data_IF_305603167124
#
_entry.id   IF_305603167124
#
_cell.length_a   1.000
_cell.length_b   1.000
_cell.length_c   1.000
_cell.angle_alpha   90.00
_cell.angle_beta   90.00
_cell.angle_gamma   90.00
#
_symmetry.space_group_name_H-M   'P 1'
#
loop_
_entity.id
_entity.type
_entity.pdbx_description
1 polymer ?
#
# COMPACT_ATOMS: atom_id res chain seq x y z
N UNK A 1 -9.68 55.85 42.13
CA UNK A 1 -8.16 55.69 41.89
C UNK A 1 -7.64 54.69 42.94
N UNK A 2 -7.81 53.36 42.73
CA UNK A 2 -6.85 52.61 43.61
C UNK A 2 -6.44 51.56 42.42
N UNK A 3 -4.97 51.86 42.40
CA UNK A 3 -4.28 50.68 40.84
C UNK A 3 -3.13 49.97 41.94
N UNK A 4 -4.07 48.84 41.56
CA UNK A 4 -3.11 47.29 42.04
C UNK A 4 -2.71 46.78 41.29
N UNK A 5 -1.10 47.68 40.46
CA UNK A 5 -0.10 46.82 40.10
C UNK A 5 -0.14 45.13 40.16
N UNK A 6 -0.83 44.45 39.30
CA UNK A 6 -0.69 43.02 39.20
C UNK A 6 -0.19 42.56 38.06
N UNK A 7 1.12 42.28 38.42
CA UNK A 7 1.92 41.67 37.94
C UNK A 7 1.62 40.36 37.03
N UNK A 8 1.86 40.54 36.09
CA UNK A 8 1.87 39.45 35.13
C UNK A 8 3.26 38.45 34.18
N UNK A 9 3.99 38.27 34.81
CA UNK A 9 5.16 37.10 34.37
C UNK A 9 4.50 35.96 34.44
N UNK A 10 3.38 35.79 33.26
CA UNK A 10 3.19 34.39 32.82
C UNK A 10 4.68 33.98 31.98
N UNK A 11 5.34 32.97 32.75
CA UNK A 11 6.76 32.53 32.01
C UNK A 11 6.34 31.55 31.10
N UNK A 12 6.45 31.70 29.85
CA UNK A 12 5.85 30.93 28.91
C UNK A 12 6.90 29.79 28.70
N UNK A 13 6.65 28.55 29.92
CA UNK A 13 7.50 27.44 29.55
C UNK A 13 7.23 26.85 28.75
N UNK A 14 8.48 26.98 27.70
CA UNK A 14 8.21 26.14 26.55
C UNK A 14 8.33 24.89 26.33
N UNK A 15 7.03 24.11 25.67
CA UNK A 15 6.81 23.00 26.11
C UNK A 15 8.25 21.99 25.35
N UNK A 16 8.54 20.85 26.60
CA UNK A 16 9.90 20.23 26.46
C UNK A 16 10.39 20.01 25.06
N UNK A 17 11.11 20.00 24.63
CA UNK A 17 11.38 19.98 23.06
C UNK A 17 11.11 18.38 22.57
N UNK A 18 10.42 18.10 21.84
CA UNK A 18 9.78 16.54 22.06
C UNK A 18 11.49 15.81 20.97
N UNK A 19 11.21 14.67 21.40
CA UNK A 19 13.04 13.78 20.97
C UNK A 19 12.65 13.40 19.56
N UNK A 20 13.59 14.06 19.15
CA UNK A 20 13.49 13.31 17.30
C UNK A 20 13.76 12.07 17.11
N UNK A 21 13.73 11.08 18.33
CA UNK A 21 13.26 9.50 18.38
C UNK A 21 11.57 9.35 17.85
N UNK A 22 10.86 9.97 18.87
CA UNK A 22 9.37 10.13 18.85
C UNK A 22 9.15 10.78 17.25
N UNK A 23 9.61 12.33 16.57
CA UNK A 23 9.58 12.19 15.57
C UNK A 23 9.51 11.34 14.63
N UNK A 24 10.86 10.75 14.73
CA UNK A 24 10.60 10.04 13.02
C UNK A 24 10.64 8.53 13.35
N UNK A 25 9.98 8.17 14.84
CA UNK A 25 9.32 6.69 14.72
C UNK A 25 8.06 6.65 13.41
N UNK A 26 6.96 7.80 13.22
CA UNK A 26 6.07 6.77 11.79
C UNK A 26 7.40 6.86 10.88
N UNK A 27 7.99 7.59 10.68
CA UNK A 27 8.54 7.54 9.51
C UNK A 27 9.35 5.99 9.92
N UNK A 28 10.41 5.81 10.46
CA UNK A 28 10.63 4.72 10.28
C UNK A 28 10.03 3.00 10.68
N UNK A 29 8.40 3.38 10.92
CA UNK A 29 7.94 2.44 10.84
C UNK A 29 6.94 2.87 9.44
N UNK A 30 7.25 3.11 8.89
CA UNK A 30 6.56 3.04 7.69
C UNK A 30 7.09 2.87 6.45
N UNK A 31 8.59 3.15 6.55
CA UNK A 31 9.78 2.61 5.67
C UNK A 31 9.96 1.02 5.77
N UNK A 32 9.59 0.26 6.55
CA UNK A 32 9.90 -0.73 6.93
C UNK A 32 8.33 -1.61 6.99
N UNK A 33 7.39 -0.73 7.32
CA UNK A 33 6.28 -1.92 7.28
C UNK A 33 5.82 -1.62 5.63
N UNK A 34 5.72 -0.49 4.37
CA UNK A 34 5.97 -1.04 3.15
C UNK A 34 6.51 -2.04 2.34
N UNK A 35 7.54 -2.02 2.45
CA UNK A 35 8.24 -3.44 1.90
C UNK A 35 7.53 -4.55 2.29
N UNK A 36 7.30 -4.85 4.33
CA UNK A 36 6.98 -6.08 4.30
C UNK A 36 6.05 -6.28 3.41
N UNK A 37 4.83 -5.12 3.25
CA UNK A 37 3.53 -5.38 2.90
C UNK A 37 3.52 -5.93 1.33
N UNK A 38 4.38 -5.19 0.67
CA UNK A 38 4.50 -5.15 -0.79
C UNK A 38 5.26 -6.85 -1.05
N UNK A 39 6.16 -6.89 -0.31
CA UNK A 39 7.20 -7.91 -0.99
C UNK A 39 6.89 -9.34 0.13
N UNK A 40 6.90 -9.35 1.50
CA UNK A 40 7.33 -10.47 2.81
C UNK A 40 5.34 -10.95 2.45
N UNK A 41 4.82 -10.66 2.99
CA UNK A 41 3.30 -10.74 3.36
C UNK A 41 2.39 -11.61 2.62
N UNK A 42 2.98 -11.70 1.30
CA UNK A 42 1.81 -12.72 0.30
C UNK A 42 2.36 -13.74 0.33
N UNK A 43 4.10 -13.52 0.57
CA UNK A 43 5.25 -14.94 0.43
C UNK A 43 5.55 -15.43 -1.10
N UNK A 44 5.74 -14.87 -1.98
CA UNK A 44 5.84 -15.19 -3.50
C UNK A 44 7.14 -15.62 -3.65
N UNK A 45 7.72 -14.83 -3.44
CA UNK A 45 9.34 -14.57 -3.41
C UNK A 45 10.12 -16.07 -2.74
N UNK A 46 11.32 -16.17 -3.40
CA UNK A 46 11.80 -17.71 -3.02
C UNK A 46 12.60 -17.43 -1.57
N UNK A 47 12.95 -15.95 -1.44
CA UNK A 47 13.47 -15.46 -0.07
C UNK A 47 12.85 -15.49 1.29
N UNK A 48 10.93 -16.39 1.04
CA UNK A 48 10.70 -16.55 2.10
C UNK A 48 10.60 -17.36 3.21
N UNK A 49 11.74 -17.89 2.45
CA UNK A 49 12.43 -19.24 3.34
C UNK A 49 13.69 -18.63 4.28
N UNK A 50 14.12 -17.33 3.99
CA UNK A 50 15.24 -17.22 4.80
C UNK A 50 15.46 -16.00 5.05
N UNK A 51 15.48 -15.95 6.82
CA UNK A 51 14.90 -14.73 7.42
C UNK A 51 16.16 -13.46 7.04
N UNK A 52 17.61 -14.09 7.03
CA UNK A 52 18.91 -13.10 6.33
C UNK A 52 18.49 -12.24 4.96
N UNK A 53 17.88 -13.21 3.87
CA UNK A 53 17.52 -12.61 2.56
C UNK A 53 16.43 -11.75 2.68
N UNK A 54 15.46 -11.97 3.56
CA UNK A 54 14.21 -11.04 4.01
C UNK A 54 14.95 -9.79 4.63
N UNK A 55 15.54 -9.91 5.47
CA UNK A 55 16.29 -8.49 6.08
C UNK A 55 17.39 -8.02 5.63
N UNK A 56 18.19 -8.36 4.97
CA UNK A 56 18.94 -7.51 3.31
C UNK A 56 17.95 -7.10 2.68
N UNK A 57 16.97 -7.43 1.80
CA UNK A 57 16.41 -7.43 1.25
C UNK A 57 15.77 -5.85 1.42
N UNK A 58 15.27 -5.67 2.92
CA UNK A 58 14.94 -4.35 3.37
C UNK A 58 15.74 -3.29 2.53
N UNK A 59 17.28 -3.62 2.34
CA UNK A 59 18.06 -2.53 2.33
C UNK A 59 17.82 -1.89 0.51
N UNK A 60 16.81 -3.04 0.21
CA UNK A 60 16.19 -2.69 -1.81
C UNK A 60 15.17 -2.31 -1.83
N UNK A 61 14.24 -2.96 -0.74
CA UNK A 61 12.62 -2.44 -0.57
C UNK A 61 12.25 -1.65 0.19
N UNK A 62 13.22 -0.87 0.96
CA UNK A 62 13.05 0.60 1.82
C UNK A 62 13.06 1.57 0.70
N UNK A 63 14.10 1.95 -0.11
CA UNK A 63 14.26 2.76 -1.28
C UNK A 63 12.84 2.81 -2.25
N UNK A 64 12.39 1.23 -2.28
CA UNK A 64 11.65 0.85 -3.59
C UNK A 64 10.23 1.45 -3.58
N UNK A 65 9.68 1.03 -1.84
CA UNK A 65 8.54 0.97 -1.26
C UNK A 65 8.51 1.80 -0.33
N UNK A 66 9.31 1.54 0.89
CA UNK A 66 9.38 2.46 1.82
C UNK A 66 9.45 3.90 1.67
N UNK A 67 10.13 4.72 0.58
CA UNK A 67 10.32 5.95 0.32
C UNK A 67 9.19 6.41 -0.26
N UNK A 68 8.65 5.60 -1.35
CA UNK A 68 7.38 6.39 -1.61
C UNK A 68 6.31 6.28 -1.03
N UNK A 69 6.09 5.08 -0.06
CA UNK A 69 4.88 5.35 0.67
C UNK A 69 5.08 6.28 1.55
N UNK A 70 6.31 6.93 2.05
CA UNK A 70 6.38 8.24 2.74
C UNK A 70 6.28 9.47 1.89
N UNK A 71 6.98 9.28 0.78
CA UNK A 71 6.80 10.19 -0.35
C UNK A 71 5.25 10.75 -0.53
N UNK A 72 4.15 9.87 -1.08
CA UNK A 72 3.11 10.16 -1.12
C UNK A 72 2.23 10.63 0.07
N UNK A 73 2.90 9.96 1.11
CA UNK A 73 1.78 9.98 2.22
C UNK A 73 2.02 11.95 2.61
N UNK A 74 3.51 12.32 2.28
CA UNK A 74 3.91 13.36 2.56
C UNK A 74 3.39 14.67 1.88
N UNK A 75 3.60 14.59 0.48
CA UNK A 75 2.91 14.97 -0.45
C UNK A 75 1.29 15.39 -0.20
N UNK A 76 0.32 14.56 0.18
CA UNK A 76 -0.77 14.53 0.40
C UNK A 76 -1.14 15.12 2.09
N UNK A 77 -0.46 14.83 2.99
CA UNK A 77 -1.04 15.39 4.42
C UNK A 77 -0.55 16.77 4.63
N UNK A 78 0.65 17.08 3.91
CA UNK A 78 0.97 18.74 3.94
C UNK A 78 0.31 19.69 3.52
N UNK A 79 -0.34 19.89 2.43
CA UNK A 79 -1.19 20.82 2.25
C UNK A 79 -2.76 20.43 2.38
N UNK A 80 -2.96 19.45 3.65
CA UNK A 80 -4.23 18.97 3.94
C UNK A 80 -5.48 17.73 2.68
N UNK A 81 -3.96 16.84 2.48
CA UNK A 81 -5.47 16.69 1.35
C UNK A 81 -5.78 14.93 2.04
N UNK A 82 -6.43 14.66 1.22
CA UNK A 82 -7.51 13.52 1.90
C UNK A 82 -6.98 11.92 1.04
N UNK A 83 -7.39 10.52 1.69
CA UNK A 83 -6.97 9.65 0.92
C UNK A 83 -7.34 9.30 -0.47
N UNK A 84 -8.46 10.11 -1.26
CA UNK A 84 -8.49 9.47 -2.65
C UNK A 84 -7.34 10.36 -3.79
N UNK A 85 -6.67 11.21 -2.96
CA UNK A 85 -5.34 11.43 -3.71
C UNK A 85 -3.96 10.60 -3.34
N UNK A 86 -3.97 9.85 -1.95
CA UNK A 86 -2.91 8.70 -1.62
C UNK A 86 -3.24 7.43 -2.66
N UNK A 87 -4.83 7.53 -3.00
CA UNK A 87 -4.95 6.42 -3.66
C UNK A 87 -4.27 6.49 -5.31
N UNK A 88 -4.96 7.19 -5.93
CA UNK A 88 -4.38 8.08 -7.28
C UNK A 88 -2.92 8.01 -7.54
N UNK A 89 -1.76 8.50 -6.20
CA UNK A 89 -0.58 8.41 -6.18
C UNK A 89 -0.01 7.16 -6.09
N UNK A 90 -0.67 6.31 -5.25
CA UNK A 90 -0.25 4.57 -5.11
C UNK A 90 -0.51 4.37 -6.60
N UNK A 91 -1.75 4.65 -7.05
CA UNK A 91 -2.06 4.05 -8.18
C UNK A 91 -0.77 4.40 -9.53
N UNK A 92 -0.43 5.52 -9.58
CA UNK A 92 0.60 6.30 -10.15
C UNK A 92 2.09 5.29 -10.13
N UNK A 93 2.34 4.90 -8.55
CA UNK A 93 3.27 4.28 -8.23
C UNK A 93 3.77 2.96 -8.85
N UNK A 94 2.27 2.34 -8.37
CA UNK A 94 2.01 1.34 -8.76
C UNK A 94 1.92 0.62 -10.68
N UNK A 95 1.40 1.46 -11.30
CA UNK A 95 1.64 1.82 -12.71
C UNK A 95 2.97 1.50 -13.28
N UNK A 96 4.03 2.90 -12.65
CA UNK A 96 5.39 3.04 -12.77
C UNK A 96 6.04 1.54 -12.83
N UNK A 97 5.70 1.24 -11.52
CA UNK A 97 6.82 0.08 -10.85
C UNK A 97 6.48 -0.77 -11.69
N UNK A 98 5.14 -1.73 -11.87
CA UNK A 98 4.89 -2.60 -12.89
C UNK A 98 5.50 -2.65 -14.09
N UNK A 99 4.99 -1.23 -15.04
CA UNK A 99 5.03 -1.40 -16.15
C UNK A 99 6.71 -0.73 -16.45
N UNK A 100 7.35 -0.27 -15.60
CA UNK A 100 8.79 0.21 -16.62
C UNK A 100 9.75 0.29 -15.43
N UNK A 101 9.62 -0.36 -14.64
CA UNK A 101 10.68 -0.35 -13.48
C UNK A 101 10.95 -1.91 -13.09
N UNK A 102 9.71 -2.69 -13.12
CA UNK A 102 10.24 -4.28 -12.73
C UNK A 102 9.83 -5.01 -14.26
N UNK A 103 8.98 -4.29 -15.47
CA UNK A 103 8.14 -4.83 -16.69
C UNK A 103 7.09 -5.86 -16.54
N UNK A 104 7.11 -6.43 -15.32
CA UNK A 104 6.02 -7.38 -15.10
C UNK A 104 4.42 -7.25 -15.98
N UNK A 105 4.52 -5.85 -15.75
CA UNK A 105 3.10 -5.83 -16.63
C UNK A 105 2.92 -6.11 -18.05
N UNK A 106 4.19 -5.94 -18.65
CA UNK A 106 4.24 -5.50 -20.05
C UNK A 106 5.34 -7.02 -20.60
N UNK A 107 5.92 -7.27 -19.42
CA UNK A 107 7.07 -8.96 -20.16
C UNK A 107 5.97 -9.84 -19.95
N UNK A 108 5.61 -10.85 -21.12
CA UNK A 108 5.36 -12.25 -21.45
C UNK A 108 5.51 -13.35 -20.62
N UNK A 109 7.20 -13.09 -20.49
CA UNK A 109 7.84 -14.29 -19.93
C UNK A 109 8.46 -13.75 -18.69
N UNK A 110 8.27 -12.78 -17.83
CA UNK A 110 8.78 -12.04 -16.47
C UNK A 110 9.79 -13.50 -15.46
N UNK A 111 10.66 -13.52 -15.55
CA UNK A 111 11.58 -14.02 -14.36
C UNK A 111 11.55 -15.51 -14.59
N UNK A 112 10.98 -15.98 -16.24
CA UNK A 112 10.74 -17.31 -16.37
C UNK A 112 10.02 -18.06 -15.63
N UNK A 113 8.43 -17.45 -14.84
CA UNK A 113 7.73 -17.63 -13.99
C UNK A 113 7.23 -19.29 -14.59
N UNK A 114 6.92 -20.76 -14.09
CA UNK A 114 6.64 -21.53 -14.98
C UNK A 114 5.24 -21.58 -14.75
N UNK A 115 4.50 -20.85 -14.31
CA UNK A 115 3.12 -20.56 -14.37
C UNK A 115 2.31 -18.97 -14.67
N UNK A 116 3.44 -18.43 -15.40
CA UNK A 116 3.06 -16.56 -15.70
C UNK A 116 2.29 -16.63 -17.00
N UNK A 117 1.69 -17.78 -17.77
CA UNK A 117 1.38 -17.70 -19.17
C UNK A 117 -0.07 -17.46 -18.49
N UNK A 118 -0.39 -18.74 -17.41
CA UNK A 118 -1.34 -18.76 -16.92
C UNK A 118 -1.99 -17.44 -15.81
N UNK A 119 -1.31 -16.52 -15.66
CA UNK A 119 -1.62 -15.37 -15.43
C UNK A 119 -2.09 -14.15 -16.04
N UNK A 120 -0.89 -13.90 -17.18
CA UNK A 120 -0.85 -13.23 -18.03
C UNK A 120 -2.07 -13.48 -19.03
N UNK A 121 -1.98 -14.43 -20.27
CA UNK A 121 -2.58 -14.58 -21.05
C UNK A 121 -4.17 -14.71 -20.87
N UNK A 122 -4.64 -15.41 -20.37
CA UNK A 122 -6.20 -15.63 -20.04
C UNK A 122 -6.98 -14.14 -20.02
N UNK A 123 -6.93 -13.14 -19.79
CA UNK A 123 -7.77 -11.83 -19.83
C UNK A 123 -6.51 -10.66 -20.67
N UNK A 124 -5.87 -11.02 -21.77
CA UNK A 124 -5.19 -10.30 -22.47
C UNK A 124 -6.17 -9.65 -22.97
N UNK A 125 -5.83 -8.22 -23.10
CA UNK A 125 -6.21 -7.08 -23.56
C UNK A 125 -6.16 -6.99 -25.12
N UNK A 126 -6.65 -6.40 -25.92
CA UNK A 126 -6.90 -5.60 -27.16
C UNK A 126 -5.34 -4.97 -27.36
N UNK A 127 -4.52 -5.34 -28.66
CA UNK A 127 -3.33 -4.39 -28.64
C UNK A 127 -2.25 -5.54 -27.92
N UNK A 128 -2.12 -6.77 -26.83
CA UNK A 128 -0.98 -7.65 -26.41
C UNK A 128 -0.36 -7.15 -25.70
N UNK A 129 -0.37 -6.22 -25.02
CA UNK A 129 0.67 -5.34 -24.54
C UNK A 129 0.32 -6.06 -22.99
N UNK A 130 -0.85 -5.88 -22.31
CA UNK A 130 -1.08 -6.48 -20.56
C UNK A 130 -2.46 -6.95 -20.69
N UNK A 131 -2.79 -7.88 -19.78
CA UNK A 131 -4.16 -8.29 -19.09
C UNK A 131 -4.74 -7.57 -18.57
N UNK A 132 -6.14 -7.56 -18.06
CA UNK A 132 -7.07 -7.13 -17.48
C UNK A 132 -6.61 -7.39 -16.20
N UNK A 133 -6.52 -9.11 -15.85
CA UNK A 133 -5.86 -9.39 -14.48
C UNK A 133 -4.79 -9.13 -13.74
N UNK A 134 -3.73 -8.89 -14.74
CA UNK A 134 -2.68 -8.21 -14.43
C UNK A 134 -2.69 -6.68 -14.03
N UNK A 135 -3.47 -5.84 -14.40
CA UNK A 135 -3.53 -4.81 -14.22
C UNK A 135 -4.42 -4.43 -12.94
N UNK A 136 -5.45 -5.56 -12.46
CA UNK A 136 -5.97 -5.56 -11.48
C UNK A 136 -5.21 -6.58 -10.17
N UNK A 137 -4.60 -7.24 -10.35
CA UNK A 137 -3.69 -7.50 -9.27
C UNK A 137 -1.98 -7.07 -9.35
N UNK A 138 -1.63 -6.40 -9.89
CA UNK A 138 0.08 -5.50 -9.95
C UNK A 138 -0.39 -4.41 -9.02
N UNK A 139 -1.35 -3.62 -10.28
CA UNK A 139 -1.58 -2.32 -10.00
C UNK A 139 -2.73 -2.32 -8.56
N UNK A 140 -3.87 -3.26 -8.20
CA UNK A 140 -4.85 -3.05 -7.63
C UNK A 140 -3.95 -3.23 -5.84
N UNK A 141 -2.44 -4.02 -6.03
CA UNK A 141 -1.75 -4.92 -4.89
C UNK A 141 -1.08 -3.62 -4.62
N UNK A 142 -0.06 -2.94 -5.26
CA UNK A 142 0.57 -1.94 -4.95
C UNK A 142 -0.71 -0.33 -4.66
N UNK A 143 -1.78 -0.15 -5.03
CA UNK A 143 -2.80 0.76 -4.35
C UNK A 143 -3.04 0.09 -2.96
N UNK A 144 -3.06 -0.70 -2.71
CA UNK A 144 -4.02 -1.39 -1.28
C UNK A 144 -2.67 -2.08 -0.83
N UNK A 145 -2.22 -2.93 -0.83
CA UNK A 145 -1.04 -3.80 -0.05
C UNK A 145 0.18 -2.92 0.08
N UNK A 146 0.60 -2.50 -0.92
CA UNK A 146 1.81 -1.57 -0.46
C UNK A 146 2.19 -0.33 -0.31
N UNK A 147 1.15 0.38 -0.31
CA UNK A 147 1.14 1.86 -0.10
C UNK A 147 0.17 2.42 0.88
N UNK A 148 -1.54 1.69 0.15
CA UNK A 148 -2.35 2.93 1.35
C UNK A 148 -2.60 1.77 2.42
N UNK A 149 -3.04 0.63 2.76
CA UNK A 149 -2.50 -0.33 4.47
C UNK A 149 -1.51 -0.21 5.08
N UNK A 150 -0.10 0.25 4.86
CA UNK A 150 0.95 0.58 5.34
C UNK A 150 0.87 1.72 6.32
N UNK A 151 0.50 2.63 4.88
CA UNK A 151 0.01 4.89 5.22
C UNK A 151 -1.03 4.15 6.39
N UNK A 152 -2.02 3.45 6.75
CA UNK A 152 -3.48 3.29 7.24
C UNK A 152 -2.80 2.83 8.66
N UNK A 153 -2.25 1.97 8.32
CA UNK A 153 -1.22 1.24 9.72
C UNK A 153 -0.49 2.22 10.50
N UNK A 154 0.33 3.02 9.84
CA UNK A 154 1.38 3.75 10.33
C UNK A 154 0.48 4.60 11.14
N UNK A 155 -0.49 5.29 10.93
CA UNK A 155 -1.04 6.64 10.29
C UNK A 155 -2.11 6.48 11.94
N UNK A 156 -2.10 5.00 11.93
CA UNK A 156 -3.06 3.99 13.28
C UNK A 156 -2.10 3.86 14.50
N UNK A 157 -0.78 3.50 14.08
CA UNK A 157 0.33 3.68 14.97
C UNK A 157 0.24 4.74 15.74
N UNK A 158 0.58 6.06 14.84
CA UNK A 158 0.78 7.50 15.94
C UNK A 158 -0.03 8.48 15.69
N UNK A 159 -1.70 8.55 16.24
CA UNK A 159 -2.59 8.96 15.97
C UNK A 159 -2.37 10.49 16.16
N UNK A 160 -1.21 11.25 17.16
CA UNK A 160 -0.93 12.11 17.59
C UNK A 160 -0.20 12.81 16.00
N UNK A 161 0.45 11.99 15.78
CA UNK A 161 0.91 12.87 14.25
C UNK A 161 0.52 12.29 12.60
N UNK A 162 -0.62 11.77 12.51
CA UNK A 162 -2.01 10.73 11.61
C UNK A 162 -1.89 12.12 10.68
N UNK A 163 -1.99 13.19 11.14
CA UNK A 163 -2.33 14.52 10.26
C UNK A 163 -1.32 15.38 9.12
N UNK A 164 -0.14 15.48 10.47
CA UNK A 164 0.66 16.38 10.32
C UNK A 164 1.95 15.92 9.49
N UNK A 165 2.77 16.66 8.89
CA UNK A 165 4.02 16.91 8.61
C UNK A 165 5.00 16.23 9.24
N UNK A 166 5.69 14.85 8.47
CA UNK A 166 6.91 14.27 9.52
C UNK A 166 8.12 14.97 8.93
N UNK A 167 8.22 15.04 7.80
CA UNK A 167 9.71 15.39 7.36
C UNK A 167 9.73 17.25 7.49
N UNK A 168 10.93 17.15 7.08
CA UNK A 168 11.45 18.70 5.84
C UNK A 168 11.55 18.51 4.72
N UNK A 169 11.23 19.51 4.51
CA UNK A 169 10.93 19.62 2.57
C UNK A 169 13.05 18.93 2.33
N UNK A 170 13.63 19.09 2.58
CA UNK A 170 15.12 18.88 2.50
C UNK A 170 14.88 17.40 2.68
N UNK A 171 14.45 16.64 3.52
CA UNK A 171 14.61 14.82 3.66
C UNK A 171 13.57 14.41 2.73
N UNK A 172 12.66 15.14 1.96
CA UNK A 172 12.02 14.65 1.13
C UNK A 172 12.52 14.31 -0.31
N UNK A 173 13.44 15.46 -0.83
CA UNK A 173 14.21 15.54 -1.50
C UNK A 173 15.21 14.67 -1.66
N UNK A 174 15.91 14.18 -0.24
CA UNK A 174 16.73 13.12 0.14
C UNK A 174 15.55 11.49 -0.07
N UNK A 175 14.71 11.44 -0.27
CA UNK A 175 14.09 10.12 0.14
C UNK A 175 13.21 9.87 -1.40
N UNK A 176 13.22 11.41 -2.29
CA UNK A 176 12.99 11.05 -3.70
C UNK A 176 14.59 10.40 -4.37
N UNK A 177 15.64 10.87 -4.04
CA UNK A 177 16.72 10.60 -4.49
C UNK A 177 16.62 8.84 -4.18
N UNK A 178 16.53 8.87 -2.70
CA UNK A 178 16.74 6.88 -2.33
C UNK A 178 15.73 6.39 -3.54
N UNK A 179 14.76 6.73 -3.25
CA UNK A 179 13.64 5.91 -4.43
C UNK A 179 14.30 6.06 -5.90
N UNK A 180 15.05 7.21 -6.49
CA UNK A 180 15.06 7.08 -7.38
C UNK A 180 16.10 5.99 -7.67
N UNK A 181 17.11 5.66 -6.75
CA UNK A 181 18.29 4.98 -6.81
C UNK A 181 17.98 3.49 -6.96
N UNK A 182 16.66 3.39 -5.87
CA UNK A 182 15.82 2.41 -5.90
C UNK A 182 15.67 1.26 -7.07
N UNK A 183 14.68 2.57 -7.82
CA UNK A 183 13.91 2.11 -8.97
C UNK A 183 14.93 2.15 -10.11
N UNK A 184 16.05 2.65 -10.08
CA UNK A 184 16.67 2.41 -10.94
C UNK A 184 17.85 0.85 -10.47
N UNK A 185 17.93 0.59 -9.80
CA UNK A 185 18.41 -0.67 -9.63
C UNK A 185 17.90 -1.30 -9.46
N UNK A 186 16.63 -1.79 -9.94
CA UNK A 186 15.66 -2.47 -10.14
C UNK A 186 14.74 -2.63 -11.32
N UNK A 187 15.34 -1.21 -12.20
CA UNK A 187 15.33 -1.41 -13.59
C UNK A 187 16.52 -1.87 -14.11
N UNK A 188 17.91 -1.20 -14.06
CA UNK A 188 19.38 -2.12 -14.25
C UNK A 188 19.36 -3.81 -14.46
N UNK A 189 18.56 -3.94 -12.63
CA UNK A 189 18.60 -5.78 -12.94
C UNK A 189 17.61 -6.25 -13.83
N UNK A 190 16.87 -5.56 -14.30
CA UNK A 190 15.61 -6.08 -15.37
C UNK A 190 16.42 -6.26 -16.35
N UNK A 191 17.28 -5.06 -17.16
CA UNK A 191 17.80 -4.47 -18.15
C UNK A 191 18.48 -5.97 -18.57
N UNK A 192 19.30 -6.03 -17.10
CA UNK A 192 20.62 -7.16 -17.62
C UNK A 192 19.86 -8.35 -17.37
N UNK A 193 19.14 -9.17 -16.67
CA UNK A 193 18.63 -10.37 -16.75
C UNK A 193 17.61 -10.49 -17.44
N UNK A 194 16.33 -9.80 -17.96
CA UNK A 194 15.13 -9.65 -18.98
C UNK A 194 15.93 -9.49 -20.51
N UNK A 195 15.03 -10.44 -21.17
CA UNK A 195 15.21 -9.99 -22.50
C UNK A 195 14.26 -8.52 -23.38
N UNK A 196 13.02 -8.40 -22.33
CA UNK A 196 12.15 -7.87 -22.75
C UNK A 196 12.36 -6.71 -22.30
N UNK A 197 11.76 -5.31 -23.39
CA UNK A 197 11.99 -3.86 -23.66
C UNK A 197 10.87 -3.60 -24.18
N UNK A 198 10.37 -2.35 -23.02
CA UNK A 198 8.81 -1.77 -23.56
C UNK A 198 9.29 -1.24 -24.79
N UNK A 199 8.37 -1.03 -25.58
CA UNK A 199 8.37 -0.28 -26.94
C UNK A 199 8.25 1.29 -26.55
N UNK A 200 8.57 2.11 -26.97
CA UNK A 200 8.10 3.49 -27.15
C UNK A 200 6.80 3.75 -26.69
N UNK A 201 6.01 2.73 -27.67
CA UNK A 201 4.33 3.62 -27.28
C UNK A 201 3.52 3.05 -25.36
N UNK A 202 4.30 1.52 -25.39
CA UNK A 202 4.17 1.69 -23.71
C UNK A 202 4.45 2.55 -22.82
N UNK A 203 6.17 2.84 -23.25
CA UNK A 203 6.58 4.16 -22.45
C UNK A 203 5.75 5.15 -22.32
N UNK A 204 5.44 5.40 -23.25
CA UNK A 204 4.46 6.68 -23.92
C UNK A 204 3.70 6.75 -23.14
N UNK A 205 2.17 5.88 -23.54
CA UNK A 205 1.28 5.20 -22.48
C UNK A 205 1.37 5.27 -21.24
N UNK A 206 2.07 5.07 -20.52
CA UNK A 206 2.53 4.55 -19.55
C UNK A 206 2.83 5.98 -18.70
N UNK A 207 3.43 6.61 -19.30
CA UNK A 207 4.09 8.21 -18.59
C UNK A 207 2.99 8.93 -18.58
N UNK A 208 2.29 8.95 -19.77
CA UNK A 208 0.90 9.79 -19.72
C UNK A 208 -0.08 9.03 -18.80
N UNK A 209 -0.49 7.67 -18.57
CA UNK A 209 -1.35 7.65 -17.40
C UNK A 209 -1.11 8.17 -15.99
N UNK A 210 0.55 7.69 -15.51
CA UNK A 210 0.92 7.83 -14.56
C UNK A 210 1.27 9.78 -14.69
N UNK A 211 1.30 10.46 -15.14
CA UNK A 211 1.34 12.00 -15.36
C UNK A 211 -0.47 12.82 -14.75
N UNK A 212 -1.45 11.78 -15.52
CA UNK A 212 -2.82 12.09 -15.81
C UNK A 212 -3.27 11.64 -14.00
N UNK A 213 -2.58 10.53 -13.52
CA UNK A 213 -2.92 10.17 -11.90
C UNK A 213 -2.65 11.34 -10.80
N UNK A 214 -1.49 11.61 -11.26
CA UNK A 214 -0.38 12.55 -10.61
C UNK A 214 -1.05 13.70 -10.43
N UNK A 215 -1.78 14.54 -11.78
CA UNK A 215 -2.00 15.60 -11.74
C UNK A 215 -3.57 15.10 -11.23
N UNK A 216 -4.37 14.47 -11.62
CA UNK A 216 -5.91 14.43 -10.83
C UNK A 216 -5.73 14.46 -9.34
N UNK A 217 -4.41 13.27 -8.47
CA UNK A 217 -4.16 13.79 -7.47
C UNK A 217 -4.40 15.06 -6.24
N UNK A 218 -3.69 15.78 -8.01
CA UNK A 218 -2.81 16.82 -7.28
C UNK A 218 -3.92 18.07 -7.03
N UNK A 219 -4.86 17.69 -7.98
CA UNK A 219 -6.58 18.14 -8.70
C UNK A 219 -7.23 18.33 -7.63
N UNK A 220 -7.41 16.99 -6.76
CA UNK A 220 -8.60 17.09 -5.84
C UNK A 220 -8.46 18.09 -4.87
N UNK A 221 -9.45 18.67 -4.48
CA UNK A 221 -9.16 20.15 -3.64
C UNK A 221 -8.96 19.68 -2.26
N UNK A 222 -8.24 20.23 -1.72
CA UNK A 222 -8.24 20.61 -0.15
C UNK A 222 -9.45 20.56 1.04
N UNK A 223 -9.23 19.89 1.29
CA UNK A 223 -10.29 19.43 2.50
C UNK A 223 -11.72 20.30 2.18
N UNK A 224 -12.79 19.98 2.07
CA UNK A 224 -14.14 20.30 2.26
C UNK A 224 -15.14 18.87 1.47
N UNK A 225 -15.07 17.95 2.37
CA UNK A 225 -16.63 17.45 1.78
C UNK A 225 -17.74 17.73 2.85
N UNK A 226 -18.89 18.12 2.64
CA UNK A 226 -19.92 18.08 3.11
C UNK A 226 -20.27 16.53 3.75
N UNK A 227 -20.42 16.29 5.23
CA UNK A 227 -21.15 15.24 5.61
C UNK A 227 -21.95 15.42 5.49
N UNK A 228 -22.21 13.74 4.74
CA UNK A 228 -23.55 13.21 4.16
C UNK A 228 -24.71 12.60 5.84
N UNK A 229 -25.88 12.85 5.68
CA UNK A 229 -26.64 12.34 6.89
C UNK A 229 -26.55 10.97 6.44
N UNK A 230 -26.06 10.04 8.14
CA UNK A 230 -26.60 8.57 7.69
C UNK A 230 -25.48 7.44 8.76
N UNK A 231 -26.03 6.47 8.94
CA UNK A 231 -25.55 5.68 10.24
C UNK A 231 -24.05 5.27 10.06
N UNK A 232 -22.56 5.32 10.40
CA UNK A 232 -21.98 5.00 10.25
C UNK A 232 -21.34 3.46 10.46
N UNK A 233 -21.54 2.23 9.66
CA UNK A 233 -21.27 1.10 10.64
C UNK A 233 -20.15 1.01 11.41
N UNK A 234 -20.14 0.01 12.04
CA UNK A 234 -19.22 0.11 13.63
C UNK A 234 -17.84 -0.41 12.61
N UNK A 235 -16.50 0.01 13.22
CA UNK A 235 -15.17 -0.88 12.47
C UNK A 235 -14.80 -2.55 12.64
N UNK A 236 -15.85 -3.23 12.82
CA UNK A 236 -16.17 -4.63 12.53
C UNK A 236 -16.62 -5.25 11.53
N UNK A 237 -17.70 -4.16 11.60
CA UNK A 237 -18.25 -4.58 10.27
C UNK A 237 -17.40 -3.87 9.17
N UNK A 238 -16.33 -2.67 8.86
CA UNK A 238 -15.49 -2.04 7.85
C UNK A 238 -14.54 -3.44 7.74
N UNK A 239 -14.22 -4.26 8.65
CA UNK A 239 -12.92 -4.87 8.75
C UNK A 239 -13.50 -6.47 8.14
N UNK A 240 -14.70 -6.75 8.37
CA UNK A 240 -15.19 -7.82 7.59
C UNK A 240 -15.68 -7.62 6.93
N UNK A 241 -16.34 -6.56 5.91
CA UNK A 241 -16.44 -6.46 5.16
C UNK A 241 -14.78 -6.30 3.69
N UNK A 242 -13.99 -5.24 4.53
CA UNK A 242 -13.07 -5.25 3.76
C UNK A 242 -12.08 -6.59 3.46
N UNK A 243 -12.24 -7.42 4.48
CA UNK A 243 -11.67 -8.34 4.32
C UNK A 243 -11.91 -9.54 3.56
N UNK A 244 -13.46 -9.84 3.32
CA UNK A 244 -14.28 -10.01 2.28
C UNK A 244 -13.94 -9.55 0.43
N UNK A 245 -13.91 -8.71 0.90
CA UNK A 245 -13.72 -8.05 -0.14
C UNK A 245 -12.51 -8.07 -1.00
N UNK A 246 -11.66 -7.65 -0.35
CA UNK A 246 -10.28 -7.96 -0.47
C UNK A 246 -9.70 -9.29 -0.95
N UNK A 247 -9.90 -10.54 -0.14
CA UNK A 247 -9.75 -11.65 -0.14
C UNK A 247 -10.36 -12.36 -1.42
N UNK A 248 -11.65 -12.19 -1.75
CA UNK A 248 -12.69 -12.53 -2.95
C UNK A 248 -11.33 -12.68 -4.07
N UNK A 249 -10.58 -12.10 -4.75
CA UNK A 249 -9.84 -12.42 -6.00
C UNK A 249 -8.58 -13.54 -5.87
N UNK A 250 -7.92 -13.13 -5.14
CA UNK A 250 -6.20 -13.81 -4.54
C UNK A 250 -7.15 -15.37 -3.97
N UNK A 251 -7.87 -15.66 -3.60
CA UNK A 251 -8.70 -16.48 -3.20
C UNK A 251 -8.88 -17.26 -4.47
N UNK A 252 -9.50 -16.68 -5.09
CA UNK A 252 -10.12 -17.02 -6.58
C UNK A 252 -9.06 -17.36 -7.54
N UNK A 253 -8.19 -16.73 -7.12
CA UNK A 253 -6.85 -17.21 -8.25
C UNK A 253 -6.09 -18.00 -7.46
N UNK A 254 -5.97 -18.18 -5.97
CA UNK A 254 -5.48 -19.60 -5.55
C UNK A 254 -6.33 -20.58 -5.98
N UNK A 255 -7.23 -21.02 -6.08
CA UNK A 255 -8.58 -21.94 -6.83
C UNK A 255 -8.41 -22.45 -7.84
N UNK A 256 -8.12 -21.27 -8.57
CA UNK A 256 -8.25 -21.43 -10.46
C UNK A 256 -6.62 -22.11 -11.26
N UNK A 257 -5.78 -21.93 -10.35
CA UNK A 257 -4.15 -22.47 -10.38
C UNK A 257 -4.24 -24.28 -10.92
N UNK A 258 -5.35 -24.32 -10.82
CA UNK A 258 -5.79 -26.03 -11.55
C UNK A 258 -6.81 -26.19 -12.86
N UNK A 259 -7.60 -24.63 -12.83
CA UNK A 259 -8.16 -25.04 -14.06
C UNK A 259 -8.33 -24.49 -15.22
N UNK A 260 -7.97 -24.29 -16.34
CA UNK A 260 -7.96 -23.75 -17.60
C UNK A 260 -9.00 -23.33 -18.53
N UNK A 261 -8.16 -21.94 -18.31
CA UNK A 261 -8.23 -20.78 -18.97
C UNK A 261 -9.98 -20.21 -18.95
N UNK A 262 -10.86 -20.93 -18.88
CA UNK A 262 -12.46 -20.39 -19.34
C UNK A 262 -13.29 -19.53 -18.33
N UNK A 263 -12.48 -19.48 -16.74
CA UNK A 263 -13.31 -19.21 -15.75
C UNK A 263 -12.53 -18.00 -15.38
N UNK A 264 -11.54 -17.07 -16.22
CA UNK A 264 -10.69 -15.90 -16.20
C UNK A 264 -10.94 -14.61 -16.03
N UNK A 265 -11.80 -14.47 -17.55
CA UNK A 265 -12.89 -13.40 -17.34
C UNK A 265 -13.85 -13.14 -16.21
N UNK A 266 -14.97 -14.31 -16.51
CA UNK A 266 -15.67 -14.18 -15.03
C UNK A 266 -15.13 -13.34 -13.41
N UNK A 267 -14.01 -14.07 -13.06
CA UNK A 267 -13.20 -14.02 -11.86
C UNK A 267 -12.46 -12.53 -11.59
N UNK A 268 -11.65 -11.97 -12.95
CA UNK A 268 -11.74 -10.42 -13.16
C UNK A 268 -12.60 -9.74 -13.22
N UNK A 269 -13.87 -9.90 -14.32
CA UNK A 269 -15.24 -9.28 -13.56
C UNK A 269 -15.57 -9.27 -12.31
N UNK A 270 -15.93 -10.51 -11.96
CA UNK A 270 -15.96 -10.46 -10.89
C UNK A 270 -15.27 -9.10 -9.41
N UNK A 271 -14.17 -9.78 -9.72
CA UNK A 271 -13.12 -9.27 -8.94
C UNK A 271 -13.09 -7.86 -8.66
N UNK A 272 -13.33 -6.67 -9.79
CA UNK A 272 -13.15 -5.94 -10.42
C UNK A 272 -14.41 -5.21 -9.67
N UNK A 273 -16.11 -5.83 -9.88
CA UNK A 273 -17.17 -5.81 -9.43
C UNK A 273 -17.59 -5.44 -8.13
N UNK A 274 -16.54 -6.33 -7.45
CA UNK A 274 -16.86 -6.31 -6.12
C UNK A 274 -15.29 -5.04 -5.25
N UNK A 275 -14.41 -4.88 -6.11
CA UNK A 275 -13.65 -3.51 -5.88
C UNK A 275 -14.49 -2.53 -5.96
N UNK A 276 -15.15 -2.20 -7.24
CA UNK A 276 -16.02 -1.41 -7.54
C UNK A 276 -17.16 -0.73 -5.98
N UNK A 277 -17.97 -1.77 -6.29
CA UNK A 277 -18.73 -2.14 -5.00
C UNK A 277 -18.26 -1.49 -3.61
N UNK A 278 -17.17 -2.06 -3.23
CA UNK A 278 -16.39 -1.57 -2.30
C UNK A 278 -16.01 -0.37 -2.26
N UNK A 279 -15.18 0.14 -3.32
CA UNK A 279 -14.65 1.67 -3.23
C UNK A 279 -16.52 2.91 -3.24
N UNK A 280 -17.63 2.16 -3.53
CA UNK A 280 -18.65 3.16 -4.02
C UNK A 280 -19.13 3.09 -1.86
N UNK A 281 -19.12 1.61 -1.23
CA UNK A 281 -19.57 1.64 -0.17
C UNK A 281 -18.72 2.64 0.87
N UNK A 282 -17.06 1.99 0.59
CA UNK A 282 -16.21 3.37 1.50
C UNK A 282 -16.38 4.70 1.30
N UNK A 283 -16.90 5.48 -0.24
CA UNK A 283 -17.19 6.65 -0.18
C UNK A 283 -18.28 6.89 0.20
N UNK A 284 -19.58 6.14 0.39
CA UNK A 284 -20.39 6.58 1.03
C UNK A 284 -20.53 6.72 3.03
N UNK A 285 -19.79 5.31 3.28
CA UNK A 285 -19.23 5.11 4.68
C UNK A 285 -18.31 6.46 5.33
N UNK A 286 -16.80 6.87 4.39
CA UNK A 286 -16.45 8.06 4.71
C UNK A 286 -16.97 9.09 4.30
N UNK A 287 -18.48 9.42 4.06
CA UNK A 287 -18.83 10.69 4.47
C UNK A 287 -19.78 10.99 5.64
N UNK A 288 -19.97 10.06 6.17
CA UNK A 288 -20.72 9.86 7.39
C UNK A 288 -20.28 10.65 8.75
N UNK A 289 -20.93 11.13 9.49
CA UNK A 289 -19.93 12.32 10.75
C UNK A 289 -19.37 10.93 11.31
N UNK A 290 -19.94 9.76 11.64
CA UNK A 290 -19.10 8.48 12.66
C UNK A 290 -18.40 8.11 11.92
N UNK A 291 -17.28 8.32 11.08
CA UNK A 291 -16.77 7.81 10.28
C UNK A 291 -14.70 8.37 10.89
N UNK A 292 -14.31 7.14 10.99
CA UNK A 292 -12.96 8.35 12.06
C UNK A 292 -12.07 7.20 11.70
N UNK A 293 -10.69 7.59 12.58
CA UNK A 293 -9.29 6.66 11.94
C UNK A 293 -9.80 5.40 12.35
N UNK A 294 -10.23 4.97 13.55
CA UNK A 294 -10.76 3.01 13.59
C UNK A 294 -11.39 2.47 12.65
N UNK A 295 -12.07 3.16 11.63
CA UNK A 295 -12.81 2.82 10.46
C UNK A 295 -11.55 2.50 9.06
N UNK A 296 -10.77 3.77 9.19
CA UNK A 296 -9.51 3.80 8.43
C UNK A 296 -8.25 2.53 8.56
N UNK A 297 -8.30 2.05 10.15
CA UNK A 297 -7.75 0.84 10.74
C UNK A 297 -8.37 -0.16 10.20
N UNK A 298 -9.38 -0.42 10.01
CA UNK A 298 -10.32 -1.85 10.11
C UNK A 298 -10.36 -2.16 8.36
N UNK A 299 -10.65 -1.12 7.39
CA UNK A 299 -9.84 -1.02 5.97
C UNK A 299 -8.54 -1.55 5.79
N UNK A 300 -7.59 -1.10 6.49
CA UNK A 300 -6.11 -1.27 6.19
C UNK A 300 -6.04 -3.19 7.23
N UNK A 301 -6.44 -3.59 7.99
CA UNK A 301 -6.55 -4.63 8.30
C UNK A 301 -7.32 -5.35 7.77
N UNK A 302 -8.55 -5.07 7.35
CA UNK A 302 -8.77 -6.07 6.12
C UNK A 302 -8.04 -6.62 5.19
N UNK A 303 -7.47 -5.62 4.70
CA UNK A 303 -6.52 -5.57 3.16
C UNK A 303 -5.26 -6.78 3.71
N UNK A 304 -4.69 -6.17 4.55
CA UNK A 304 -3.55 -6.95 5.57
C UNK A 304 -3.50 -8.54 5.58
N UNK A 305 -4.90 -8.63 6.76
CA UNK A 305 -5.22 -10.05 6.68
C UNK A 305 -5.57 -10.45 5.67
N UNK A 306 -6.18 -10.01 4.91
CA UNK A 306 -6.60 -11.20 3.36
C UNK A 306 -5.37 -11.35 2.67
N UNK A 307 -4.22 -10.44 2.59
CA UNK A 307 -3.16 -10.94 1.78
C UNK A 307 -2.33 -11.94 2.29
N UNK A 308 -2.42 -12.13 3.61
CA UNK A 308 -1.28 -12.92 4.89
C UNK A 308 -2.36 -14.51 4.77
N UNK A 309 -3.60 -14.21 4.74
CA UNK A 309 -4.10 -15.81 5.00
C UNK A 309 -4.14 -16.01 3.40
N UNK A 310 -4.01 -15.46 2.40
CA UNK A 310 -3.68 -15.82 1.10
C UNK A 310 -2.62 -16.47 0.93
N UNK A 311 -1.33 -15.84 1.60
CA UNK A 311 0.01 -16.53 1.68
C UNK A 311 0.60 -17.63 2.09
N UNK A 312 -0.42 -18.28 2.45
CA UNK A 312 -0.53 -19.97 2.70
C UNK A 312 -0.87 -20.57 1.78
N UNK A 313 -1.83 -20.34 0.61
CA UNK A 313 -2.08 -21.00 -0.71
C UNK A 313 -0.93 -20.63 -1.57
N UNK A 314 -0.44 -19.67 -1.47
CA UNK A 314 0.75 -18.99 -2.62
C UNK A 314 2.06 -20.23 -2.70
N UNK A 315 2.21 -20.91 -3.65
CA UNK A 315 3.65 -21.06 -4.27
C UNK A 315 4.52 -19.99 -4.40
N UNK A 316 5.49 -20.14 -3.63
CA UNK A 316 6.69 -19.60 -4.03
C UNK A 316 7.10 -19.82 -5.36
N UNK A 317 8.32 -18.76 -5.79
CA UNK A 317 9.06 -18.82 -6.93
C UNK A 317 9.99 -19.84 -6.57
N UNK A 318 10.74 -20.77 -7.38
CA UNK A 318 11.48 -21.33 -7.32
C UNK A 318 11.48 -22.88 -5.92
N UNK A 319 12.47 -22.98 -5.34
CA UNK A 319 12.12 -24.51 -4.57
C UNK A 319 12.86 -23.82 -3.28
N UNK A 320 11.22 -23.08 -2.50
CA UNK A 320 11.49 -23.01 -1.03
C UNK A 320 10.91 -24.27 -0.25
N UNK A 321 11.92 -24.71 0.65
CA UNK A 321 11.30 -25.71 1.68
C UNK A 321 9.69 -25.38 2.52
N UNK A 322 8.70 -26.45 2.04
CA UNK A 322 7.61 -25.75 2.85
C UNK A 322 7.34 -25.54 4.34
N UNK A 323 8.02 -26.29 5.08
CA UNK A 323 8.46 -26.28 6.22
C UNK A 323 8.88 -24.44 6.67
N UNK A 324 9.87 -24.20 6.00
CA UNK A 324 10.24 -23.18 5.63
C UNK A 324 9.70 -22.11 5.53
N UNK A 325 8.86 -21.95 4.43
CA UNK A 325 8.02 -21.21 4.04
C UNK A 325 6.73 -20.76 4.87
N UNK A 326 6.14 -21.91 5.78
CA UNK A 326 5.22 -22.14 6.36
C UNK A 326 5.65 -21.19 7.75
N UNK A 327 6.16 -21.48 8.40
CA UNK A 327 6.89 -20.99 9.59
C UNK A 327 7.17 -19.59 9.25
N UNK A 328 7.51 -18.90 7.72
CA UNK A 328 7.55 -17.57 7.73
C UNK A 328 6.59 -16.75 7.63
N UNK A 329 5.40 -17.25 6.78
CA UNK A 329 4.19 -17.02 6.84
C UNK A 329 3.35 -16.99 8.02
N UNK A 330 3.71 -17.79 9.07
CA UNK A 330 2.97 -18.08 10.37
C UNK A 330 3.67 -16.78 11.42
N UNK A 331 5.01 -16.53 11.20
CA UNK A 331 5.71 -15.47 11.94
C UNK A 331 4.95 -14.09 11.57
N UNK A 332 5.10 -14.07 10.28
CA UNK A 332 4.33 -12.29 9.80
C UNK A 332 3.17 -12.47 9.74
N UNK A 333 2.11 -13.14 10.16
CA UNK A 333 1.09 -13.14 9.95
C UNK A 333 0.85 -12.94 11.73
N UNK A 334 1.35 -13.43 12.34
CA UNK A 334 1.03 -13.31 14.10
C UNK A 334 2.26 -11.72 14.22
N UNK A 335 3.34 -11.33 13.77
CA UNK A 335 3.71 -9.81 13.84
C UNK A 335 2.55 -9.03 13.35
N UNK A 336 1.93 -9.36 12.51
CA UNK A 336 0.96 -8.75 11.81
C UNK A 336 -0.32 -8.19 12.77
N UNK A 337 -0.71 -9.36 13.49
CA UNK A 337 -2.13 -9.47 14.30
C UNK A 337 -1.59 -8.79 15.66
N UNK A 338 0.11 -8.70 15.96
CA UNK A 338 0.42 -8.22 17.10
C UNK A 338 0.25 -6.75 17.15
N UNK A 339 0.69 -6.74 15.58
CA UNK A 339 0.46 -4.87 15.25
C UNK A 339 -1.10 -4.17 15.00
N UNK A 340 -1.39 -4.71 14.43
CA UNK A 340 -2.64 -4.45 14.53
C UNK A 340 -3.13 -4.54 16.04
N UNK A 341 -3.44 -5.40 16.75
CA UNK A 341 -3.78 -5.21 18.32
C UNK A 341 -3.28 -3.54 19.09
N UNK A 342 -2.20 -3.48 18.72
CA UNK A 342 -1.13 -2.58 18.85
C UNK A 342 -2.16 -1.36 18.44
N UNK A 343 -2.16 -1.45 17.21
CA UNK A 343 -2.82 0.18 16.84
C UNK A 343 -3.95 0.28 16.93
N UNK A 344 -5.26 -0.75 17.47
CA UNK A 344 -6.36 -0.48 17.89
C UNK A 344 -6.11 0.27 19.02
N UNK A 345 -5.23 -0.77 20.25
CA UNK A 345 -5.00 -0.08 21.22
C UNK A 345 -4.77 1.47 21.61
N UNK A 346 -4.06 1.67 20.29
CA UNK A 346 -3.60 3.26 20.45
C UNK A 346 -4.76 4.39 20.41
N UNK A 347 -5.44 3.74 19.24
CA UNK A 347 -6.90 4.70 18.46
C UNK A 347 -7.62 3.97 19.56
N UNK A 348 -8.00 3.71 20.44
CA UNK A 348 -8.73 3.43 21.80
C UNK A 348 -8.70 5.01 22.63
N UNK A 349 -7.08 4.58 23.07
CA UNK A 349 -6.23 5.61 24.07
C UNK A 349 -6.19 7.01 24.07
N UNK A 350 -6.79 6.97 22.51
CA UNK A 350 -6.58 8.18 21.63
C UNK A 350 -8.19 9.24 21.96
N UNK A 351 -8.88 8.43 21.90
CA UNK A 351 -10.44 9.22 22.25
C UNK A 351 -10.61 9.13 23.73
N UNK A 352 -9.81 8.05 24.44
CA UNK A 352 -10.24 8.49 25.94
C UNK A 352 -9.68 9.59 26.62
#
# INVERSE_FOLDING_TARGET
MSDTVGDRTRTGASAPAESWRRRLAPVAFLAVAAPICAEYLVGYDDSIGDPAALIFGLFVFVPVYGAPAILIREIVRRPGRGWPSIFLLAAAFGVLQAALLDQSLFNPHYRDISYWDHLWQPTLLPGGWTSAAMILGFVGGHIVGSISAPIALTEAMFPDRAREPWLRPPALVGLAALWAAGAWAVLADSLDHEAFRPSAAQVLVTLVVVIVLIAAALAIPRRHRALRQGRTPSPAVVLGVSLVALAVRPLLDSLEVGSRSAGAWPATIGGLLVLVAFAILLTRWSSAPGWGPRHILAVASGALIAIAVVAFTVRPIGHVPTAAKFTTNSVLFLLLLAVLAAAERRQRAAVE
#
